data_IF_721734797235
#
_entry.id   IF_721734797235
#
_cell.length_a   1.000
_cell.length_b   1.000
_cell.length_c   1.000
_cell.angle_alpha   90.00
_cell.angle_beta   90.00
_cell.angle_gamma   90.00
#
_symmetry.space_group_name_H-M   'P 1'
#
loop_
_entity.id
_entity.type
_entity.pdbx_description
1 polymer ?
#
# COMPACT_ATOMS: atom_id res chain seq x y z
N UNK A 1 -19.12 10.94 -13.31
CA UNK A 1 -17.77 10.97 -14.31
C UNK A 1 -17.76 9.49 -15.17
N UNK A 2 -18.10 9.52 -16.01
CA UNK A 2 -17.78 8.09 -16.97
C UNK A 2 -16.74 8.06 -17.27
N UNK A 3 -15.78 6.91 -17.07
CA UNK A 3 -13.95 7.30 -17.95
C UNK A 3 -14.36 6.76 -18.97
N UNK A 4 -15.21 6.08 -19.73
CA UNK A 4 -15.63 5.47 -20.76
C UNK A 4 -15.76 6.53 -22.33
N UNK A 5 -16.05 7.98 -21.45
CA UNK A 5 -16.52 8.56 -22.28
C UNK A 5 -15.24 9.60 -22.94
N UNK A 6 -14.35 9.05 -22.43
CA UNK A 6 -12.62 9.34 -22.46
C UNK A 6 -12.13 8.47 -23.27
N UNK A 7 -12.15 8.45 -25.13
CA UNK A 7 -11.46 8.01 -26.14
C UNK A 7 -9.91 7.05 -25.69
N UNK A 8 -8.71 8.18 -24.41
CA UNK A 8 -8.06 7.65 -24.23
C UNK A 8 -8.11 6.73 -23.27
N UNK A 9 -9.48 6.49 -22.46
CA UNK A 9 -9.40 5.37 -21.16
C UNK A 9 -9.84 3.98 -22.38
N UNK A 10 -10.86 3.68 -23.43
CA UNK A 10 -11.30 3.38 -24.57
C UNK A 10 -11.42 1.51 -23.98
N UNK A 11 -10.13 1.55 -24.39
CA UNK A 11 -9.78 0.22 -24.17
C UNK A 11 -8.37 -0.11 -23.23
N UNK A 12 -7.91 1.05 -22.16
CA UNK A 12 -6.98 0.44 -21.29
C UNK A 12 -7.42 0.30 -20.29
N UNK A 13 -6.69 -0.84 -19.43
CA UNK A 13 -7.42 -1.33 -18.00
C UNK A 13 -7.12 -0.44 -17.00
N UNK A 14 -8.23 -0.21 -16.36
CA UNK A 14 -7.89 0.80 -14.86
C UNK A 14 -8.37 0.02 -14.08
N UNK A 15 -7.75 -0.61 -12.89
CA UNK A 15 -8.00 -0.80 -11.53
C UNK A 15 -8.44 0.10 -10.40
N UNK A 16 -9.39 0.03 -9.99
CA UNK A 16 -9.43 0.80 -8.74
C UNK A 16 -8.77 0.48 -7.85
N UNK A 17 -8.35 1.48 -6.91
CA UNK A 17 -7.68 0.99 -5.59
C UNK A 17 -8.26 1.60 -3.99
N UNK A 18 -9.41 0.52 -3.39
CA UNK A 18 -9.79 1.30 -2.64
C UNK A 18 -9.40 0.50 -1.34
N UNK A 19 -10.22 1.99 -0.53
CA UNK A 19 -9.49 1.88 1.23
C UNK A 19 -11.00 0.30 1.76
N UNK A 20 -12.01 0.34 0.81
CA UNK A 20 -13.27 -0.78 1.73
C UNK A 20 -13.93 -1.26 0.16
N UNK A 21 -13.15 -2.93 0.34
CA UNK A 21 -13.75 -3.74 -0.56
C UNK A 21 -14.71 -4.23 -0.94
N UNK A 22 -15.93 -3.35 -0.29
CA UNK A 22 -17.52 -3.75 -0.29
C UNK A 22 -17.89 -3.78 -1.46
N UNK A 23 -19.10 -5.10 -1.33
CA UNK A 23 -19.81 -5.20 -2.49
C UNK A 23 -20.62 -3.84 -3.72
N UNK A 24 -20.51 -2.92 -2.77
CA UNK A 24 -21.11 -1.05 -2.99
C UNK A 24 -20.42 -0.97 -3.60
N UNK A 25 -18.55 -0.84 -3.37
CA UNK A 25 -17.70 0.35 -3.96
C UNK A 25 -16.96 -0.90 -5.70
N UNK A 26 -17.29 -2.11 -5.40
CA UNK A 26 -17.12 -2.61 -6.93
C UNK A 26 -18.46 -2.29 -7.83
N UNK A 27 -19.48 -1.96 -7.38
CA UNK A 27 -20.66 -1.66 -8.17
C UNK A 27 -20.61 -0.41 -8.35
N UNK A 28 -20.03 0.26 -7.95
CA UNK A 28 -19.60 1.89 -8.15
C UNK A 28 -18.79 2.26 -9.02
N UNK A 29 -17.33 1.24 -8.59
CA UNK A 29 -16.37 1.39 -9.77
C UNK A 29 -16.82 0.93 -10.71
N UNK A 30 -17.64 -0.23 -11.31
CA UNK A 30 -17.74 -0.83 -12.45
C UNK A 30 -19.22 0.24 -13.34
N UNK A 31 -19.59 0.71 -12.43
CA UNK A 31 -20.54 1.71 -12.90
C UNK A 31 -19.94 3.08 -14.08
N UNK A 32 -18.61 3.18 -13.09
CA UNK A 32 -17.73 4.34 -13.46
C UNK A 32 -17.30 4.05 -14.77
N UNK A 33 -16.91 2.38 -14.98
CA UNK A 33 -16.70 1.87 -16.51
C UNK A 33 -15.06 1.29 -16.38
N UNK A 34 -14.77 1.42 -14.60
CA UNK A 34 -13.45 0.70 -14.26
C UNK A 34 -13.68 -0.93 -14.57
N UNK A 35 -12.56 -1.83 -14.83
CA UNK A 35 -12.44 -2.98 -14.65
C UNK A 35 -12.80 -4.01 -13.97
N UNK A 36 -11.78 -3.76 -12.70
CA UNK A 36 -11.74 -4.00 -11.35
C UNK A 36 -11.11 -3.35 -10.67
N UNK A 37 -10.98 -3.72 -9.01
CA UNK A 37 -10.59 -3.32 -7.60
C UNK A 37 -9.28 -4.04 -7.41
N UNK A 38 -8.88 -3.39 -6.33
CA UNK A 38 -7.65 -4.11 -5.45
C UNK A 38 -8.01 -3.10 -4.21
N UNK A 39 -8.22 -3.86 -2.90
CA UNK A 39 -8.52 -3.51 -1.66
C UNK A 39 -6.75 -3.28 -1.49
N UNK A 40 -6.85 -2.10 -0.41
CA UNK A 40 -5.89 -1.38 0.22
C UNK A 40 -5.92 -2.25 1.51
N UNK A 41 -5.18 -2.58 2.48
CA UNK A 41 -3.47 -2.85 2.25
C UNK A 41 -3.34 -3.32 0.74
N UNK A 42 -2.51 -3.25 -0.45
CA UNK A 42 -2.56 -4.19 -1.17
C UNK A 42 -2.01 -5.52 -0.51
N UNK A 43 -2.89 -6.56 -1.25
CA UNK A 43 -2.07 -7.87 -1.51
C UNK A 43 -1.17 -8.28 -2.69
N UNK A 44 0.15 -8.22 -2.53
CA UNK A 44 0.78 -8.55 -3.68
C UNK A 44 0.39 -9.76 -5.09
N UNK A 45 -0.24 -10.64 -4.20
CA UNK A 45 -0.65 -11.69 -4.89
C UNK A 45 -2.00 -11.25 -5.92
N UNK A 46 -3.32 -11.04 -5.21
CA UNK A 46 -3.93 -10.36 -5.68
C UNK A 46 -3.83 -9.53 -6.36
N UNK A 47 -2.88 -8.53 -6.37
CA UNK A 47 -2.40 -7.69 -7.71
C UNK A 47 -1.84 -8.39 -8.80
N UNK A 48 -0.75 -9.27 -8.37
CA UNK A 48 -0.36 -10.20 -9.92
C UNK A 48 -1.22 -10.40 -10.42
N UNK A 49 -2.39 -11.29 -9.83
CA UNK A 49 -3.40 -11.98 -10.69
C UNK A 49 -4.35 -10.97 -11.13
N UNK A 50 -4.37 -9.62 -10.52
CA UNK A 50 -5.75 -8.87 -11.54
C UNK A 50 -4.58 -8.38 -12.79
N UNK A 51 -3.27 -8.23 -12.73
CA UNK A 51 -2.20 -7.70 -13.36
C UNK A 51 -2.28 -9.15 -14.41
N UNK A 52 -2.43 -9.75 -14.47
CA UNK A 52 -2.20 -11.39 -15.31
C UNK A 52 -3.47 -11.09 -16.05
N UNK A 53 -4.44 -10.69 -15.51
CA UNK A 53 -6.06 -11.00 -15.96
C UNK A 53 -5.93 -9.65 -16.87
N UNK A 54 -5.32 -8.43 -16.62
CA UNK A 54 -6.00 -7.55 -17.45
C UNK A 54 -4.48 -7.01 -18.56
N UNK A 55 -3.40 -7.31 -17.97
CA UNK A 55 -2.37 -7.02 -19.09
C UNK A 55 -2.71 -7.60 -20.07
N UNK A 56 -2.23 -7.30 -21.58
CA UNK A 56 -1.83 -8.19 -22.52
C UNK A 56 -0.72 -8.74 -22.74
N UNK A 57 -0.67 -10.07 -23.11
CA UNK A 57 0.67 -10.83 -22.83
C UNK A 57 1.44 -10.65 -23.95
N UNK A 58 2.80 -10.18 -24.26
CA UNK A 58 3.39 -10.48 -25.29
C UNK A 58 5.03 -9.76 -25.35
N UNK A 59 5.89 -10.13 -26.50
CA UNK A 59 7.16 -9.91 -26.11
C UNK A 59 7.18 -8.18 -26.35
N UNK A 60 7.60 -7.96 -25.29
CA UNK A 60 7.71 -6.45 -24.89
C UNK A 60 9.69 -5.65 -24.45
N UNK A 61 9.78 -4.65 -25.42
CA UNK A 61 11.27 -4.56 -24.90
C UNK A 61 11.20 -3.66 -22.94
N UNK A 62 11.50 -5.21 -22.54
CA UNK A 62 11.40 -4.13 -20.90
C UNK A 62 12.44 -3.25 -20.86
N UNK A 63 12.07 -2.21 -19.93
CA UNK A 63 13.23 -0.99 -19.96
C UNK A 63 14.28 -1.70 -19.17
N UNK A 64 15.37 -1.40 -19.44
CA UNK A 64 16.96 -2.20 -19.25
C UNK A 64 16.63 -1.63 -17.44
N UNK A 65 16.38 -2.17 -16.70
CA UNK A 65 15.86 -1.97 -15.40
C UNK A 65 17.48 -2.60 -15.38
N UNK A 66 18.53 -1.97 -14.99
CA UNK A 66 19.83 -2.21 -14.70
C UNK A 66 19.94 -3.55 -13.43
N UNK A 67 20.28 -4.60 -14.05
CA UNK A 67 20.18 -5.85 -13.13
C UNK A 67 21.43 -5.67 -11.71
N UNK A 68 21.37 -4.50 -11.01
CA UNK A 68 21.90 -4.11 -10.46
C UNK A 68 21.00 -4.43 -9.14
N UNK A 69 20.35 -4.87 -8.63
CA UNK A 69 19.11 -4.88 -7.51
C UNK A 69 20.63 -4.02 -6.57
N UNK A 70 20.39 -2.47 -6.24
CA UNK A 70 20.83 -1.89 -5.28
C UNK A 70 20.97 -1.94 -3.91
N UNK A 71 20.98 -3.28 -3.48
CA UNK A 71 21.18 -3.83 -2.38
C UNK A 71 22.54 -3.44 -1.39
N UNK A 72 22.71 -2.10 -1.27
CA UNK A 72 23.81 -1.67 -0.22
C UNK A 72 23.30 -1.72 1.11
N UNK A 73 23.39 -2.87 1.55
CA UNK A 73 22.93 -2.73 3.04
C UNK A 73 23.25 -4.27 3.34
N UNK A 74 23.46 -5.05 4.39
CA UNK A 74 23.15 -6.41 4.42
C UNK A 74 22.01 -7.00 4.46
N UNK A 75 22.07 -7.75 3.40
CA UNK A 75 20.94 -8.63 3.38
C UNK A 75 20.06 -10.17 4.25
N UNK A 76 21.16 -9.80 5.38
CA UNK A 76 21.11 -10.64 6.37
C UNK A 76 21.27 -10.34 7.65
N UNK A 77 21.05 -8.82 7.84
CA UNK A 77 20.74 -8.44 9.31
C UNK A 77 19.58 -8.71 9.58
N UNK A 78 19.02 -9.74 10.10
CA UNK A 78 17.42 -9.80 10.21
C UNK A 78 17.42 -8.93 11.40
N UNK A 79 15.66 -8.75 10.75
CA UNK A 79 15.17 -7.62 12.33
C UNK A 79 15.24 -8.06 13.77
N UNK A 80 15.69 -6.67 13.98
CA UNK A 80 15.72 -7.34 15.73
C UNK A 80 14.26 -8.14 16.11
N UNK A 81 14.01 -8.77 16.94
CA UNK A 81 12.90 -8.82 17.64
C UNK A 81 12.11 -7.98 18.15
N UNK A 82 10.75 -7.19 17.69
CA UNK A 82 10.19 -6.19 18.13
C UNK A 82 8.96 -6.28 18.46
N UNK A 83 8.90 -6.43 20.02
CA UNK A 83 7.27 -6.94 20.59
C UNK A 83 6.66 -6.04 20.22
N UNK A 84 5.49 -5.87 20.16
CA UNK A 84 4.57 -5.71 19.29
C UNK A 84 4.15 -5.36 17.46
N UNK A 85 5.49 -5.75 17.36
CA UNK A 85 5.67 -5.29 15.94
C UNK A 85 5.38 -6.57 15.27
N UNK A 86 4.49 -7.16 14.09
CA UNK A 86 4.43 -8.00 13.26
C UNK A 86 5.51 -7.78 12.01
N UNK A 87 6.67 -8.17 12.00
CA UNK A 87 7.35 -8.18 11.66
C UNK A 87 7.42 -9.26 10.23
N UNK A 88 6.94 -10.41 10.12
CA UNK A 88 7.01 -11.20 9.40
C UNK A 88 5.88 -11.02 8.05
N UNK A 89 4.43 -10.26 8.96
CA UNK A 89 3.40 -9.73 7.96
C UNK A 89 3.93 -8.42 7.31
N UNK A 90 4.70 -7.75 8.09
CA UNK A 90 5.64 -6.26 7.37
C UNK A 90 6.48 -6.69 6.50
N UNK A 91 7.25 -7.77 6.42
CA UNK A 91 8.03 -7.83 5.44
C UNK A 91 7.29 -8.52 4.11
N UNK A 92 6.19 -9.60 4.62
CA UNK A 92 5.65 -10.34 3.34
C UNK A 92 4.77 -9.27 2.59
N UNK A 93 4.36 -7.87 2.93
CA UNK A 93 3.88 -7.12 2.25
C UNK A 93 4.99 -6.21 1.63
N UNK A 94 6.13 -6.64 1.57
CA UNK A 94 6.91 -5.76 0.94
C UNK A 94 7.91 -6.38 0.22
N UNK A 95 7.63 -7.62 -0.02
CA UNK A 95 7.93 -8.82 -1.24
C UNK A 95 9.18 -9.31 -0.40
N UNK A 96 9.63 -9.18 1.20
CA UNK A 96 10.71 -9.82 2.09
C UNK A 96 11.93 -8.88 1.74
N UNK A 97 11.84 -7.39 0.98
CA UNK A 97 12.29 -6.08 1.12
C UNK A 97 12.70 -5.36 2.33
N UNK A 98 13.95 -6.12 3.62
CA UNK A 98 13.91 -5.90 4.63
C UNK A 98 14.56 -4.41 4.45
N UNK A 99 15.06 -3.93 3.55
CA UNK A 99 15.23 -2.36 3.50
C UNK A 99 14.14 -1.56 3.46
N UNK A 100 13.72 -2.00 2.59
CA UNK A 100 12.09 -0.71 2.60
C UNK A 100 11.68 -1.16 3.71
N UNK A 101 11.54 -2.44 4.19
CA UNK A 101 10.61 -1.99 5.80
C UNK A 101 11.84 -1.47 6.96
N UNK A 102 12.79 -1.79 6.90
CA UNK A 102 13.39 -0.72 7.99
C UNK A 102 13.47 0.87 8.01
N UNK A 103 13.21 1.12 6.37
CA UNK A 103 12.55 2.74 6.38
C UNK A 103 11.19 3.08 6.73
N UNK A 104 10.53 2.05 6.36
CA UNK A 104 8.94 2.52 6.95
C UNK A 104 9.15 2.65 8.48
N UNK A 105 9.85 2.04 9.34
CA UNK A 105 9.71 1.54 10.53
C UNK A 105 10.33 2.84 10.95
N UNK A 106 11.30 3.32 10.42
CA UNK A 106 12.37 4.39 10.76
C UNK A 106 11.14 6.11 10.60
N UNK A 107 10.27 5.90 9.68
CA UNK A 107 9.25 6.57 9.30
C UNK A 107 7.72 6.45 10.31
N UNK A 108 7.71 5.78 10.62
CA UNK A 108 6.88 5.55 11.56
C UNK A 108 6.94 5.94 12.74
N UNK A 109 8.16 5.60 13.52
CA UNK A 109 8.74 6.20 14.77
C UNK A 109 8.94 7.48 14.47
N UNK A 110 9.53 8.17 13.41
CA UNK A 110 9.42 9.84 13.42
C UNK A 110 8.51 10.05 13.79
N UNK A 111 7.34 9.53 12.88
CA UNK A 111 5.96 10.49 12.74
C UNK A 111 5.30 10.03 13.81
N UNK A 112 5.52 9.03 15.00
CA UNK A 112 4.38 8.80 15.86
C UNK A 112 5.16 9.45 17.12
N UNK A 113 7.15 9.48 17.03
CA UNK A 113 7.71 10.04 18.46
C UNK A 113 6.61 10.84 19.90
N UNK A 114 5.80 11.93 18.71
CA UNK A 114 5.25 12.64 19.75
C UNK A 114 3.37 12.57 19.78
N UNK A 115 2.68 11.08 19.50
CA UNK A 115 1.84 11.06 19.34
C UNK A 115 1.15 10.73 20.77
N UNK A 116 1.92 9.93 21.61
CA UNK A 116 1.88 9.64 23.08
C UNK A 116 1.78 10.87 24.16
N UNK A 117 2.62 11.85 24.20
CA UNK A 117 2.53 12.71 24.36
C UNK A 117 1.31 13.83 24.10
N UNK A 118 0.96 14.17 22.74
CA UNK A 118 -0.24 14.26 22.57
C UNK A 118 -1.40 14.01 23.13
N UNK A 119 -1.71 12.76 22.72
CA UNK A 119 -2.87 12.00 23.67
C UNK A 119 -2.50 12.33 25.37
N UNK A 120 -2.16 12.13 25.46
CA UNK A 120 -1.82 12.51 27.36
C UNK A 120 -2.39 13.73 27.36
N UNK A 121 -1.93 14.82 26.44
CA UNK A 121 -2.13 16.20 26.85
C UNK A 121 -3.60 16.58 26.57
N UNK A 122 -3.83 15.56 25.25
CA UNK A 122 -5.51 15.90 25.09
C UNK A 122 -6.39 15.63 25.90
N UNK A 123 -6.41 14.42 26.48
CA UNK A 123 -6.70 13.75 27.74
C UNK A 123 -6.84 14.22 29.11
N UNK A 124 -5.50 15.24 29.59
CA UNK A 124 -5.84 16.31 30.54
C UNK A 124 -6.59 17.91 30.12
N UNK A 125 -6.74 18.20 29.32
CA UNK A 125 -7.49 19.06 28.68
C UNK A 125 -8.91 18.92 28.49
N UNK A 126 -9.56 17.14 29.06
CA UNK A 126 -10.66 16.91 28.53
C UNK A 126 -10.97 16.83 27.24
N UNK A 127 -10.08 16.58 25.71
CA UNK A 127 -10.55 16.77 24.65
C UNK A 127 -9.85 15.34 24.18
N UNK A 128 -11.44 14.92 24.30
CA UNK A 128 -11.28 13.52 23.16
C UNK A 128 -11.51 13.53 22.27
N UNK A 129 -11.97 14.24 21.23
CA UNK A 129 -11.94 14.14 19.83
C UNK A 129 -10.20 14.42 19.29
N UNK A 130 -9.75 15.53 19.86
CA UNK A 130 -7.90 15.40 19.86
C UNK A 130 -7.04 14.52 20.30
N UNK A 131 -7.21 13.75 21.46
CA UNK A 131 -7.00 12.49 22.00
C UNK A 131 -6.79 11.46 20.55
N UNK A 132 -8.40 11.15 19.95
CA UNK A 132 -8.51 9.98 19.46
C UNK A 132 -7.87 10.59 18.09
N UNK A 133 -7.65 11.65 17.25
CA UNK A 133 -6.70 12.26 16.07
C UNK A 133 -5.01 12.24 16.04
N UNK A 134 -4.78 11.68 17.72
CA UNK A 134 -3.92 11.69 18.11
C UNK A 134 -3.13 10.17 17.94
N UNK A 135 -4.31 9.47 18.30
CA UNK A 135 -3.76 7.97 18.00
C UNK A 135 -3.66 6.90 16.70
#
# INVERSE_FOLDING_TARGET
>A
RNLREDERFEKLPILAMTANATMEDKRKTKEVGMNDHISKPIDPQGLFEALLKWVEHGERDLPKISDEPKVEGPQDAGLPDLPGIDTESGLARLGGNVRSYTKLLGKFVGNQAGAIAEIRTALAESDGERAVRAA
#
